data_IF_861294670722
#
_entry.id   IF_861294670722
#
_cell.length_a   1.000
_cell.length_b   1.000
_cell.length_c   1.000
_cell.angle_alpha   90.00
_cell.angle_beta   90.00
_cell.angle_gamma   90.00
#
_symmetry.space_group_name_H-M   'P 1'
#
loop_
_entity.id
_entity.type
_entity.pdbx_description
1 polymer ?
#
# COMPACT_ATOMS: atom_id res chain seq x y z
N UNK A 1 -2.98 33.77 19.48
CA UNK A 1 -3.39 34.89 18.97
C UNK A 1 -4.73 35.07 19.30
N UNK A 2 -4.85 36.52 19.96
CA UNK A 2 -5.90 36.43 21.03
C UNK A 2 -7.48 37.00 19.98
N UNK A 3 -8.79 36.16 20.10
CA UNK A 3 -9.73 36.30 20.04
C UNK A 3 -10.26 37.27 19.48
N UNK A 4 -10.21 38.83 20.21
CA UNK A 4 -10.25 39.84 20.04
C UNK A 4 -9.76 40.14 17.79
N UNK A 5 -8.27 39.74 17.64
CA UNK A 5 -7.33 40.09 16.67
C UNK A 5 -8.83 38.70 15.58
N UNK A 6 -8.59 37.73 15.90
CA UNK A 6 -9.59 36.51 14.78
C UNK A 6 -10.77 38.00 14.49
N UNK A 7 -11.88 38.22 15.43
CA UNK A 7 -13.27 39.29 14.95
C UNK A 7 -12.74 40.35 14.30
N UNK A 8 -11.71 41.32 14.62
CA UNK A 8 -11.66 41.96 13.85
C UNK A 8 -11.00 41.72 12.08
N UNK A 9 -9.95 40.79 12.49
CA UNK A 9 -9.87 39.78 10.78
C UNK A 9 -10.83 39.85 9.80
N UNK A 10 -11.88 38.96 10.94
CA UNK A 10 -13.29 38.22 9.88
C UNK A 10 -14.39 39.82 9.77
N UNK A 11 -14.52 40.63 10.41
CA UNK A 11 -14.91 42.05 10.16
C UNK A 11 -14.42 42.88 9.23
N UNK A 12 -12.96 43.06 8.94
CA UNK A 12 -12.28 43.45 7.85
C UNK A 12 -12.78 42.83 6.43
N UNK A 13 -12.48 41.07 6.49
CA UNK A 13 -12.76 40.33 5.31
C UNK A 13 -14.32 40.67 4.92
N UNK A 14 -15.09 40.86 5.99
CA UNK A 14 -17.11 40.80 5.68
C UNK A 14 -16.73 42.09 5.08
N UNK A 15 -16.09 43.14 5.52
CA UNK A 15 -16.36 44.48 4.92
C UNK A 15 -15.91 44.70 3.48
N UNK A 16 -14.94 43.76 3.07
CA UNK A 16 -14.54 43.62 1.67
C UNK A 16 -14.97 42.96 1.03
N UNK A 17 -15.90 41.82 1.28
CA UNK A 17 -16.55 41.30 0.60
C UNK A 17 -17.87 42.20 0.40
N UNK A 18 -18.17 42.74 1.16
CA UNK A 18 -19.74 43.70 1.19
C UNK A 18 -19.42 44.93 0.17
N UNK A 19 -18.48 45.27 0.46
CA UNK A 19 -17.74 46.46 -1.12
C UNK A 19 -18.03 46.04 -1.75
N UNK A 20 -17.19 45.03 -2.22
CA UNK A 20 -17.24 43.82 -3.58
C UNK A 20 -18.47 43.62 -4.13
N UNK A 21 -19.76 42.95 -3.32
CA UNK A 21 -20.95 43.33 -3.45
C UNK A 21 -21.51 44.16 -4.08
N UNK A 22 -21.29 45.60 -3.16
CA UNK A 22 -22.05 46.35 -3.58
C UNK A 22 -21.67 46.87 -5.09
N UNK A 23 -20.57 47.22 -5.49
CA UNK A 23 -19.63 47.07 -6.63
C UNK A 23 -19.99 46.35 -7.56
N UNK A 24 -20.52 45.07 -7.64
CA UNK A 24 -21.10 44.28 -8.30
C UNK A 24 -22.29 44.89 -8.54
N UNK A 25 -23.05 45.15 -7.76
CA UNK A 25 -24.23 45.42 -7.93
C UNK A 25 -24.49 46.73 -8.00
N UNK A 26 -23.88 47.38 -8.36
CA UNK A 26 -23.62 49.43 -8.92
C UNK A 26 -23.22 49.01 -10.52
N UNK A 27 -23.09 47.89 -11.05
CA UNK A 27 -22.44 47.59 -12.63
C UNK A 27 -21.01 47.88 -12.88
N UNK A 28 -20.36 48.44 -11.85
CA UNK A 28 -18.68 49.03 -11.76
C UNK A 28 -17.92 47.77 -12.23
N UNK A 29 -17.59 47.92 -12.99
CA UNK A 29 -16.89 46.66 -13.50
C UNK A 29 -15.11 46.85 -12.94
N UNK A 30 -14.69 46.77 -11.60
CA UNK A 30 -14.13 46.74 -10.94
C UNK A 30 -12.32 46.31 -11.76
N UNK A 31 -11.22 46.68 -12.75
CA UNK A 31 -10.72 45.75 -13.00
C UNK A 31 -9.49 45.02 -12.27
N UNK A 32 -10.23 44.41 -11.41
CA UNK A 32 -9.31 42.99 -10.58
C UNK A 32 -8.43 42.33 -11.41
N UNK A 33 -7.49 42.17 -10.90
CA UNK A 33 -5.99 41.57 -11.29
C UNK A 33 -6.32 40.48 -11.97
N UNK A 34 -5.58 39.68 -12.99
CA UNK A 34 -5.77 38.79 -13.76
C UNK A 34 -5.63 37.18 -12.95
N UNK A 35 -5.60 37.32 -11.40
CA UNK A 35 -4.76 35.98 -10.99
C UNK A 35 -6.55 35.73 -9.84
N UNK A 36 -7.72 36.20 -9.68
CA UNK A 36 -8.57 35.72 -8.72
C UNK A 36 -9.43 34.52 -9.28
N UNK A 37 -9.35 33.09 -9.25
CA UNK A 37 -9.76 31.98 -9.59
C UNK A 37 -11.80 32.26 -9.76
N UNK A 38 -11.76 32.55 -8.40
CA UNK A 38 -13.19 32.68 -8.25
C UNK A 38 -14.06 33.85 -9.02
N UNK A 39 -13.15 34.55 -10.00
CA UNK A 39 -14.33 35.46 -11.08
C UNK A 39 -13.61 34.91 -12.13
N UNK A 40 -13.31 34.17 -12.13
CA UNK A 40 -13.00 33.30 -14.08
C UNK A 40 -13.94 32.67 -13.59
N UNK A 41 -13.84 31.76 -12.62
CA UNK A 41 -14.99 30.30 -12.65
C UNK A 41 -16.52 30.81 -12.96
N UNK A 42 -17.05 32.53 -12.28
CA UNK A 42 -18.32 33.14 -12.11
C UNK A 42 -18.51 33.40 -13.51
N UNK A 43 -17.36 34.11 -14.06
CA UNK A 43 -18.11 34.96 -15.51
C UNK A 43 -18.13 33.24 -17.02
N UNK A 44 -18.14 32.55 -16.60
CA UNK A 44 -17.72 31.47 -17.50
C UNK A 44 -18.64 30.37 -17.63
N UNK A 45 -19.95 31.25 -18.43
CA UNK A 45 -20.90 29.88 -18.02
C UNK A 45 -20.60 29.15 -19.39
N UNK A 46 -21.07 27.64 -18.51
CA UNK A 46 -20.61 26.56 -19.54
C UNK A 46 -21.57 26.66 -21.08
N UNK A 47 -22.71 26.80 -21.22
CA UNK A 47 -23.48 27.22 -22.18
C UNK A 47 -23.50 28.87 -22.87
N UNK A 48 -22.45 29.62 -22.54
CA UNK A 48 -22.46 30.41 -23.48
C UNK A 48 -20.68 31.11 -23.63
N UNK A 49 -20.94 31.97 -24.64
CA UNK A 49 -19.67 32.34 -25.31
C UNK A 49 -19.09 33.57 -25.12
N UNK A 50 -17.69 33.52 -24.09
CA UNK A 50 -17.30 34.83 -23.24
C UNK A 50 -16.79 35.75 -24.40
N UNK A 51 -16.80 35.31 -25.73
CA UNK A 51 -16.17 35.93 -26.88
C UNK A 51 -17.36 36.89 -27.41
N UNK A 52 -18.15 35.85 -27.86
CA UNK A 52 -19.15 36.03 -29.12
C UNK A 52 -20.56 36.68 -28.14
N UNK A 53 -20.54 36.58 -27.05
CA UNK A 53 -21.82 36.87 -26.05
C UNK A 53 -22.95 36.28 -26.42
N UNK A 54 -22.88 35.23 -27.10
CA UNK A 54 -24.36 34.51 -27.00
C UNK A 54 -23.96 33.03 -26.93
N UNK A 55 -25.61 32.41 -26.11
CA UNK A 55 -25.40 30.76 -26.00
C UNK A 55 -25.14 29.67 -27.27
N UNK A 56 -23.61 29.10 -26.76
CA UNK A 56 -23.05 27.98 -27.60
C UNK A 56 -24.04 27.13 -27.79
N UNK A 57 -24.17 27.06 -29.41
CA UNK A 57 -25.24 26.28 -29.85
C UNK A 57 -24.17 25.46 -30.88
N UNK A 58 -24.68 23.85 -30.03
CA UNK A 58 -24.17 22.46 -30.62
C UNK A 58 -24.93 22.28 -32.16
N UNK A 59 -24.45 23.21 -33.21
CA UNK A 59 -25.58 22.65 -34.64
C UNK A 59 -24.70 21.55 -35.51
N UNK A 60 -23.57 21.10 -35.00
CA UNK A 60 -23.28 19.96 -35.64
C UNK A 60 -22.78 18.66 -34.74
N UNK A 61 -22.20 17.69 -35.30
CA UNK A 61 -21.69 16.49 -34.41
C UNK A 61 -20.33 17.14 -34.18
N UNK A 62 -19.62 17.72 -35.14
CA UNK A 62 -18.24 18.47 -34.78
C UNK A 62 -18.05 19.73 -33.72
N UNK A 63 -19.33 20.51 -33.18
CA UNK A 63 -19.30 21.12 -32.23
C UNK A 63 -19.52 20.28 -30.73
N UNK A 64 -19.58 18.78 -30.92
CA UNK A 64 -20.04 18.30 -29.74
C UNK A 64 -18.40 18.22 -29.43
N UNK A 65 -18.28 18.02 -27.87
CA UNK A 65 -17.00 17.56 -27.30
C UNK A 65 -16.77 16.32 -27.58
N UNK A 66 -14.99 15.90 -27.53
CA UNK A 66 -14.82 15.20 -27.72
C UNK A 66 -15.28 14.14 -26.57
N UNK A 67 -15.92 12.61 -27.27
CA UNK A 67 -16.92 11.95 -26.37
C UNK A 67 -15.91 10.66 -26.10
N UNK A 68 -16.11 9.98 -24.92
CA UNK A 68 -14.83 8.47 -24.83
C UNK A 68 -14.97 7.88 -25.37
N UNK A 69 -16.25 7.47 -26.37
CA UNK A 69 -16.23 6.27 -27.64
C UNK A 69 -15.25 6.50 -28.49
N UNK A 70 -15.05 8.05 -28.77
CA UNK A 70 -13.84 8.34 -29.67
C UNK A 70 -12.35 8.05 -29.13
N UNK A 71 -12.06 8.52 -27.68
CA UNK A 71 -10.68 8.30 -26.72
C UNK A 71 -10.79 7.02 -26.77
N UNK A 72 -11.86 6.11 -26.51
CA UNK A 72 -11.38 4.71 -26.72
C UNK A 72 -11.68 3.59 -27.49
N UNK A 73 -11.87 4.89 -29.17
CA UNK A 73 -11.56 3.91 -30.50
C UNK A 73 -10.35 3.60 -30.87
N UNK A 74 -9.93 2.49 -31.18
CA UNK A 74 -8.61 2.14 -31.50
C UNK A 74 -7.56 1.28 -30.25
N UNK A 75 -7.97 1.85 -29.04
CA UNK A 75 -7.14 1.16 -27.73
C UNK A 75 -7.74 -0.15 -27.79
N UNK A 76 -8.70 -1.24 -28.09
CA UNK A 76 -9.07 -2.54 -28.19
C UNK A 76 -7.95 -3.29 -29.02
N UNK A 77 -7.51 -2.73 -30.58
CA UNK A 77 -6.87 -3.08 -31.71
C UNK A 77 -5.21 -2.11 -31.15
N UNK A 78 -5.18 -1.55 -30.13
CA UNK A 78 -3.53 -1.34 -29.74
C UNK A 78 -3.29 -2.48 -28.45
N UNK A 79 -4.31 -2.73 -27.59
CA UNK A 79 -4.36 -3.97 -27.09
C UNK A 79 -4.22 -5.38 -27.87
N UNK A 80 -4.63 -5.56 -28.26
CA UNK A 80 -5.10 -6.69 -28.82
C UNK A 80 -2.97 -6.89 -29.46
N UNK A 81 -2.54 -6.15 -30.49
CA UNK A 81 -1.15 -5.96 -31.04
C UNK A 81 -0.47 -6.20 -29.84
N UNK A 82 -0.15 -5.09 -29.12
CA UNK A 82 0.29 -5.51 -27.42
C UNK A 82 0.29 -6.56 -27.23
N UNK A 83 -0.73 -7.35 -26.66
CA UNK A 83 -1.06 -8.73 -26.44
C UNK A 83 -0.23 -9.82 -27.70
N UNK A 84 -0.35 -9.68 -28.58
CA UNK A 84 0.45 -10.45 -29.76
C UNK A 84 1.99 -10.23 -29.69
N UNK A 85 2.06 -9.30 -29.38
CA UNK A 85 3.61 -8.80 -29.36
C UNK A 85 4.16 -9.39 -28.40
N UNK A 86 3.84 -9.02 -26.98
CA UNK A 86 3.70 -9.62 -25.67
C UNK A 86 4.13 -11.37 -25.50
N UNK A 87 3.17 -12.44 -26.28
CA UNK A 87 3.40 -13.41 -27.00
C UNK A 87 4.02 -13.94 -27.67
N UNK A 88 4.58 -13.17 -28.38
CA UNK A 88 5.60 -13.42 -29.69
C UNK A 88 6.69 -13.39 -28.56
N UNK A 89 7.15 -12.12 -28.18
CA UNK A 89 8.62 -12.01 -27.28
C UNK A 89 8.53 -13.54 -26.16
N UNK A 90 9.61 -14.03 -26.32
CA UNK A 90 10.09 -15.01 -25.43
C UNK A 90 9.50 -15.66 -24.35
N UNK A 91 8.80 -16.24 -24.04
CA UNK A 91 7.75 -16.89 -23.12
C UNK A 91 8.77 -16.61 -21.50
N UNK A 92 8.66 -15.88 -21.06
CA UNK A 92 9.52 -15.17 -19.92
C UNK A 92 9.25 -16.78 -18.59
N UNK A 93 10.06 -17.78 -18.46
CA UNK A 93 10.07 -18.66 -17.73
C UNK A 93 9.59 -18.77 -16.42
N UNK A 94 10.00 -17.31 -16.16
CA UNK A 94 10.29 -16.82 -14.64
C UNK A 94 8.81 -16.19 -14.38
N UNK A 95 7.84 -15.96 -15.62
CA UNK A 95 6.81 -15.57 -15.77
C UNK A 95 5.59 -16.65 -15.06
N UNK A 96 6.00 -17.45 -15.58
CA UNK A 96 4.66 -19.23 -15.69
C UNK A 96 5.23 -19.40 -14.30
N UNK A 97 6.31 -19.33 -13.36
CA UNK A 97 6.12 -19.77 -12.19
C UNK A 97 4.75 -19.49 -11.89
N UNK A 98 4.42 -20.55 -10.76
CA UNK A 98 3.42 -20.61 -10.02
C UNK A 98 3.52 -19.62 -9.12
N UNK A 99 2.95 -18.97 -9.63
CA UNK A 99 2.43 -17.10 -8.13
C UNK A 99 2.05 -17.49 -7.03
N UNK A 100 2.49 -16.83 -5.93
CA UNK A 100 2.54 -17.34 -4.64
C UNK A 100 0.89 -17.97 -4.45
N UNK A 101 0.94 -18.91 -3.97
CA UNK A 101 -0.42 -20.06 -3.80
C UNK A 101 -1.35 -19.12 -3.16
N UNK A 102 -2.46 -18.48 -4.14
CA UNK A 102 -3.26 -17.51 -4.04
C UNK A 102 -4.24 -17.82 -2.23
N UNK A 103 -4.39 -16.61 -1.73
CA UNK A 103 -5.33 -16.89 -0.16
C UNK A 103 -5.88 -18.14 0.30
N UNK A 104 -6.50 -18.53 -0.84
CA UNK A 104 -6.97 -19.53 -1.02
C UNK A 104 -6.86 -20.96 -0.34
N UNK A 105 -5.60 -21.10 -0.73
CA UNK A 105 -4.37 -22.28 -0.39
C UNK A 105 -4.47 -22.32 0.96
N UNK A 106 -3.99 -20.78 1.62
CA UNK A 106 -4.07 -20.46 3.09
C UNK A 106 -4.97 -21.28 3.82
N UNK A 107 -6.34 -20.43 3.22
CA UNK A 107 -7.66 -20.22 3.71
C UNK A 107 -7.65 -22.37 4.08
N UNK A 108 -7.54 -23.16 2.89
CA UNK A 108 -7.94 -24.75 2.64
C UNK A 108 -6.93 -25.43 3.52
N UNK A 109 -5.30 -24.98 3.80
CA UNK A 109 -4.38 -25.47 4.95
C UNK A 109 -4.77 -24.91 6.06
N UNK A 110 -5.27 -23.59 6.30
CA UNK A 110 -5.74 -23.81 7.88
C UNK A 110 -6.80 -24.66 7.85
N UNK A 111 -7.71 -24.72 7.51
CA UNK A 111 -8.82 -25.64 7.60
C UNK A 111 -8.27 -27.38 8.40
N UNK A 112 -7.47 -27.49 7.34
CA UNK A 112 -6.42 -29.04 7.38
C UNK A 112 -5.73 -29.07 9.28
N UNK A 113 -5.05 -27.86 8.79
CA UNK A 113 -4.31 -27.19 10.21
C UNK A 113 -4.89 -27.07 11.66
N UNK A 114 -5.88 -26.91 11.18
CA UNK A 114 -6.71 -26.63 12.48
C UNK A 114 -7.19 -27.47 13.41
N UNK A 115 -7.46 -28.74 12.41
CA UNK A 115 -7.65 -30.12 12.64
C UNK A 115 -6.72 -31.15 13.41
N UNK A 116 -5.21 -30.57 13.01
CA UNK A 116 -4.07 -31.15 13.20
C UNK A 116 -3.70 -31.17 14.64
N UNK A 117 -3.59 -29.54 14.51
CA UNK A 117 -3.38 -28.64 15.75
C UNK A 117 -3.57 -29.18 17.18
N UNK A 118 -5.08 -29.71 17.04
CA UNK A 118 -6.18 -30.50 18.22
C UNK A 118 -5.11 -31.71 18.60
N UNK A 119 -5.48 -32.45 17.57
CA UNK A 119 -4.40 -33.94 17.98
C UNK A 119 -2.86 -33.79 18.12
N UNK A 120 -2.64 -32.71 17.86
CA UNK A 120 -0.74 -32.28 17.93
C UNK A 120 -0.83 -31.89 19.63
N UNK A 121 -1.76 -31.07 19.69
CA UNK A 121 -1.66 -30.79 21.21
C UNK A 121 -1.94 -31.91 22.39
N UNK A 122 -2.63 -33.14 22.07
CA UNK A 122 -3.16 -34.32 22.83
C UNK A 122 -1.91 -35.05 22.87
N UNK A 123 -1.53 -34.79 21.70
CA UNK A 123 -0.18 -35.93 21.50
C UNK A 123 1.17 -35.33 22.47
N UNK A 124 0.81 -33.97 22.49
CA UNK A 124 1.89 -33.42 23.45
C UNK A 124 1.77 -33.42 24.72
N UNK A 125 0.43 -33.20 25.12
CA UNK A 125 0.16 -33.88 26.44
C UNK A 125 0.60 -35.18 26.73
N UNK A 126 0.20 -35.79 26.17
CA UNK A 126 0.39 -37.46 26.03
C UNK A 126 1.89 -37.87 26.32
N UNK A 127 2.63 -37.22 25.47
CA UNK A 127 4.13 -37.46 25.99
C UNK A 127 4.41 -36.92 27.24
N UNK A 128 4.59 -35.44 27.27
CA UNK A 128 4.43 -34.63 28.57
C UNK A 128 4.11 -35.79 29.67
N UNK A 129 2.95 -36.11 30.02
CA UNK A 129 2.32 -37.11 30.95
C UNK A 129 3.57 -38.30 31.22
N UNK A 130 3.84 -38.95 30.09
CA UNK A 130 5.10 -40.20 29.84
C UNK A 130 5.97 -40.05 30.60
N UNK A 131 6.16 -38.83 30.16
CA UNK A 131 7.57 -37.82 30.42
C UNK A 131 7.71 -38.05 31.98
N UNK A 132 6.64 -37.85 32.27
CA UNK A 132 6.47 -37.24 34.19
C UNK A 132 6.73 -38.24 34.97
N UNK A 133 5.84 -39.66 34.10
CA UNK A 133 5.74 -40.91 34.91
C UNK A 133 6.78 -41.71 34.97
N UNK A 134 7.63 -41.31 33.32
CA UNK A 134 8.83 -42.40 33.51
C UNK A 134 9.74 -41.79 34.65
N UNK A 135 9.98 -40.58 34.56
CA UNK A 135 11.03 -39.74 35.58
C UNK A 135 10.86 -39.95 36.50
N UNK A 136 8.97 -40.36 37.11
CA UNK A 136 8.66 -40.70 38.66
C UNK A 136 9.01 -41.85 39.02
N UNK A 137 8.59 -42.63 38.39
CA UNK A 137 9.33 -44.26 38.08
C UNK A 137 11.05 -44.50 38.35
N UNK A 138 11.22 -43.83 37.52
CA UNK A 138 12.92 -43.61 37.39
C UNK A 138 13.76 -43.47 39.06
N UNK A 139 12.65 -42.18 39.48
CA UNK A 139 13.74 -41.55 40.80
C UNK A 139 12.48 -41.77 41.98
N UNK A 140 11.41 -43.22 42.02
CA UNK A 140 11.50 -43.65 42.63
C UNK A 140 10.35 -42.80 43.80
N UNK A 141 9.80 -41.66 43.91
CA UNK A 141 9.19 -40.73 44.55
C UNK A 141 7.64 -40.37 44.33
N UNK A 142 7.22 -41.18 45.29
CA UNK A 142 5.36 -40.95 45.54
C UNK A 142 5.01 -39.58 45.30
N UNK A 143 4.57 -38.89 44.65
CA UNK A 143 3.49 -38.16 44.86
C UNK A 143 3.34 -36.78 46.00
N UNK A 144 3.93 -36.28 45.63
CA UNK A 144 4.13 -35.19 46.71
C UNK A 144 4.31 -33.92 45.71
N UNK A 145 3.58 -32.83 45.68
CA UNK A 145 3.00 -31.53 44.26
C UNK A 145 3.87 -30.95 44.51
N UNK A 146 4.90 -30.88 45.61
CA UNK A 146 6.06 -29.87 45.85
C UNK A 146 7.36 -30.20 45.22
N UNK A 147 7.45 -31.88 44.41
CA UNK A 147 8.38 -32.60 43.66
C UNK A 147 8.14 -32.09 42.55
N UNK A 148 6.87 -32.17 42.18
CA UNK A 148 6.44 -31.98 40.29
C UNK A 148 6.78 -30.68 39.96
N UNK A 149 6.93 -29.80 40.56
CA UNK A 149 7.23 -28.28 40.43
C UNK A 149 8.90 -27.67 39.72
N UNK A 150 9.71 -29.22 41.15
CA UNK A 150 11.28 -28.96 40.89
C UNK A 150 11.64 -30.09 40.09
N UNK A 151 10.71 -30.81 39.41
CA UNK A 151 11.21 -31.66 38.52
C UNK A 151 10.33 -31.00 36.97
N UNK A 152 9.70 -30.28 37.07
CA UNK A 152 9.24 -29.47 36.15
C UNK A 152 10.25 -28.60 35.17
N UNK A 153 10.92 -27.78 36.67
CA UNK A 153 12.18 -26.46 36.28
C UNK A 153 13.24 -27.52 35.52
N UNK A 154 13.58 -28.70 36.08
CA UNK A 154 14.43 -29.62 35.78
C UNK A 154 14.04 -30.07 33.69
N UNK A 155 13.24 -30.53 33.85
CA UNK A 155 12.41 -30.49 32.40
C UNK A 155 12.72 -29.54 31.51
N UNK A 156 12.36 -28.41 32.21
CA UNK A 156 12.10 -27.41 31.03
C UNK A 156 13.49 -26.70 30.66
N UNK A 157 14.50 -27.23 31.52
CA UNK A 157 15.80 -26.71 31.16
C UNK A 157 16.57 -28.00 29.98
N UNK A 158 16.14 -29.60 30.44
CA UNK A 158 16.46 -30.12 29.17
C UNK A 158 15.81 -30.02 28.38
N UNK A 159 14.55 -29.39 27.64
CA UNK A 159 14.14 -29.12 26.76
C UNK A 159 14.37 -28.27 25.85
N UNK A 160 14.73 -27.21 26.68
CA UNK A 160 15.60 -25.79 25.76
C UNK A 160 17.05 -25.98 25.32
N UNK A 161 17.58 -26.93 25.93
CA UNK A 161 18.95 -27.64 25.43
C UNK A 161 18.68 -28.42 24.51
N UNK A 162 17.63 -29.46 24.05
CA UNK A 162 17.43 -30.01 22.72
C UNK A 162 17.14 -29.16 22.09
N UNK A 163 15.84 -28.45 21.98
CA UNK A 163 15.46 -27.46 20.90
C UNK A 163 16.58 -26.73 20.32
N UNK A 164 17.29 -26.18 21.31
CA UNK A 164 18.87 -25.39 21.13
C UNK A 164 19.59 -25.27 19.73
N UNK A 165 20.08 -26.85 20.02
CA UNK A 165 20.77 -27.54 18.99
C UNK A 165 20.37 -27.93 18.04
N UNK A 166 19.01 -28.03 17.90
CA UNK A 166 18.23 -28.52 16.59
C UNK A 166 17.70 -27.15 15.74
N UNK A 167 17.35 -25.96 16.45
CA UNK A 167 17.63 -24.67 15.43
C UNK A 167 18.73 -24.30 14.99
N UNK A 168 20.02 -24.14 15.77
CA UNK A 168 21.42 -24.20 15.11
C UNK A 168 21.48 -24.96 13.91
N UNK A 169 21.37 -25.92 13.97
CA UNK A 169 21.65 -26.74 12.39
C UNK A 169 20.26 -26.18 10.73
N UNK A 170 19.15 -25.55 11.49
CA UNK A 170 18.61 -25.37 10.50
C UNK A 170 18.93 -23.70 9.83
N UNK A 171 19.80 -22.68 10.96
CA UNK A 171 20.24 -21.77 10.63
C UNK A 171 21.06 -21.74 9.43
N UNK A 172 22.34 -22.56 9.10
CA UNK A 172 23.51 -22.55 8.31
C UNK A 172 23.18 -23.08 7.15
N UNK A 173 21.78 -22.41 6.65
CA UNK A 173 21.80 -23.28 4.82
C UNK A 173 20.89 -21.46 4.47
N UNK A 174 20.88 -20.56 4.96
CA UNK A 174 20.42 -19.24 4.46
C UNK A 174 21.50 -18.07 4.53
N UNK A 175 22.82 -17.70 4.47
CA UNK A 175 23.53 -16.67 4.69
C UNK A 175 24.31 -16.72 3.84
N UNK A 176 24.44 -17.01 2.27
CA UNK A 176 25.45 -17.26 1.39
C UNK A 176 24.41 -16.80 0.56
N UNK A 177 24.79 -15.29 -0.07
CA UNK A 177 24.61 -15.00 -1.51
C UNK A 177 24.31 -13.37 -1.97
N UNK A 178 25.48 -13.10 -1.86
CA UNK A 178 25.96 -11.44 -2.90
C UNK A 178 25.40 -10.07 -2.51
N UNK A 179 25.92 -9.58 -1.47
CA UNK A 179 26.57 -8.06 -1.62
C UNK A 179 26.91 -7.25 -2.59
N UNK A 180 26.61 -7.21 -3.59
CA UNK A 180 27.03 -6.38 -4.91
C UNK A 180 27.05 -5.12 -4.26
N UNK A 181 28.16 -4.58 -4.12
CA UNK A 181 28.84 -3.37 -4.39
C UNK A 181 28.63 -2.58 -5.26
N UNK A 182 27.79 -2.06 -5.80
CA UNK A 182 28.11 -0.86 -6.82
C UNK A 182 29.04 0.46 -6.57
N UNK A 183 30.33 -0.02 -6.90
CA UNK A 183 31.03 1.01 -6.98
C UNK A 183 31.14 1.85 -8.38
N UNK A 184 31.41 2.97 -8.77
CA UNK A 184 31.85 3.69 -9.91
C UNK A 184 31.78 3.83 -11.13
N UNK A 185 30.96 4.95 -11.58
CA UNK A 185 31.73 5.78 -12.01
C UNK A 185 31.30 6.87 -12.58
N UNK A 186 31.21 7.91 -12.10
CA UNK A 186 31.05 9.68 -11.84
C UNK A 186 32.41 10.08 -13.30
N UNK A 187 32.29 9.63 -14.21
CA UNK A 187 33.23 10.40 -15.38
C UNK A 187 32.72 12.00 -15.30
N UNK A 188 33.59 13.15 -14.47
CA UNK A 188 34.14 14.00 -14.77
C UNK A 188 33.77 14.86 -16.05
N UNK A 189 32.57 15.79 -16.13
CA UNK A 189 32.09 16.57 -16.75
C UNK A 189 33.06 18.47 -16.99
N UNK A 190 34.45 18.56 -17.40
CA UNK A 190 35.08 19.44 -17.71
C UNK A 190 35.86 19.43 -18.70
N UNK A 191 35.93 20.81 -19.14
CA UNK A 191 36.46 21.11 -20.46
C UNK A 191 36.29 20.86 -21.91
N UNK A 192 35.51 21.21 -22.47
CA UNK A 192 36.01 22.07 -23.62
C UNK A 192 34.45 22.70 -24.53
N UNK A 193 35.20 24.10 -24.64
CA UNK A 193 34.42 25.06 -25.77
C UNK A 193 35.62 26.45 -25.71
N UNK A 194 36.54 26.54 -25.87
CA UNK A 194 37.15 27.85 -27.12
C UNK A 194 36.74 27.64 -28.18
N UNK A 195 35.78 29.08 -28.46
CA UNK A 195 36.23 29.82 -29.89
C UNK A 195 35.40 30.77 -30.16
#
# INVERSE_FOLDING_TARGET
>A
MSMEAFAAARKQKLALLRKRKADEEAGVEVSGSPHDAGLMIKRHFRNYDPITGQMKRFTSVKDLPDTIEKDVEGLQQQILEEDEQRRLEDLDLTNIAPKRPNWDLKRDLEKRLKKLERRDKEAILTLIRQRIQSQQKATGADGDESSVTALGAEIVASTTADVGTQRQLLSTNSDDDDDDDDQEQDSDLSDQDQD
#
